data_IF_277727992912
#
_entry.id   IF_277727992912
#
_cell.length_a   1.000
_cell.length_b   1.000
_cell.length_c   1.000
_cell.angle_alpha   90.00
_cell.angle_beta   90.00
_cell.angle_gamma   90.00
#
_symmetry.space_group_name_H-M   'P 1'
#
loop_
_entity.id
_entity.type
_entity.pdbx_description
1 polymer ?
#
# COMPACT_ATOMS: atom_id res chain seq x y z
N UNK A 1 17.83 -13.15 4.66
CA UNK A 1 16.26 -12.78 4.26
C UNK A 1 16.34 -11.26 3.46
N UNK A 2 16.26 -11.73 2.14
CA UNK A 2 16.67 -10.33 0.84
C UNK A 2 14.88 -10.49 0.21
N UNK A 3 14.58 -9.49 -0.08
CA UNK A 3 13.36 -9.02 -0.83
C UNK A 3 12.07 -8.25 -0.21
N UNK A 4 11.36 -7.43 -0.08
CA UNK A 4 11.15 -6.57 0.95
C UNK A 4 9.75 -7.43 0.75
N UNK A 5 9.52 -8.24 -0.10
CA UNK A 5 7.89 -9.03 -0.08
C UNK A 5 7.92 -9.97 0.96
N UNK A 6 9.02 -10.63 0.74
CA UNK A 6 9.35 -12.17 1.28
C UNK A 6 9.26 -11.73 2.81
N UNK A 7 10.20 -10.45 3.32
CA UNK A 7 10.71 -10.04 4.89
C UNK A 7 9.25 -9.69 5.16
N UNK A 8 8.41 -8.92 4.41
CA UNK A 8 7.39 -8.42 4.74
C UNK A 8 6.32 -9.24 5.35
N UNK A 9 6.20 -10.61 4.72
CA UNK A 9 5.39 -12.05 4.60
C UNK A 9 6.08 -12.62 6.15
N UNK A 10 7.07 -12.64 5.57
CA UNK A 10 7.86 -13.51 7.02
C UNK A 10 7.47 -13.02 8.38
N UNK A 11 7.76 -11.70 8.88
CA UNK A 11 7.40 -10.75 9.80
C UNK A 11 6.20 -10.87 9.91
N UNK A 12 5.00 -10.67 8.79
CA UNK A 12 3.61 -10.70 9.15
C UNK A 12 3.16 -12.17 9.66
N UNK A 13 3.88 -13.40 9.20
CA UNK A 13 2.96 -14.77 8.99
C UNK A 13 3.53 -15.10 11.13
N UNK A 14 4.85 -14.68 10.97
CA UNK A 14 5.42 -14.65 12.49
C UNK A 14 4.81 -13.88 13.82
N UNK A 15 4.43 -12.90 13.41
CA UNK A 15 4.25 -11.57 14.51
C UNK A 15 2.60 -11.34 14.68
N UNK A 16 1.83 -11.19 13.25
CA UNK A 16 0.46 -10.95 13.19
C UNK A 16 -0.29 -11.52 13.62
N UNK A 17 -0.24 -13.16 14.16
CA UNK A 17 -1.04 -14.09 14.34
C UNK A 17 -1.95 -14.17 15.78
N UNK A 18 -3.11 -13.84 16.01
CA UNK A 18 -4.02 -13.77 17.01
C UNK A 18 -3.83 -12.17 17.29
N UNK A 19 -3.21 -11.00 16.54
CA UNK A 19 -3.35 -9.68 16.40
C UNK A 19 -4.62 -8.99 15.43
N UNK A 20 -4.36 -7.56 15.87
CA UNK A 20 -5.57 -6.96 14.58
C UNK A 20 -5.07 -7.06 13.22
N UNK A 21 -4.11 -7.32 12.48
CA UNK A 21 -3.14 -7.09 11.59
C UNK A 21 -3.50 -8.91 11.11
N UNK A 22 -3.55 -9.84 11.69
CA UNK A 22 -3.60 -11.25 11.11
C UNK A 22 -4.71 -11.28 9.79
N UNK A 23 -3.89 -11.37 8.77
CA UNK A 23 -4.55 -11.61 7.39
C UNK A 23 -4.92 -12.48 7.15
N UNK A 24 -4.83 -14.03 8.35
CA UNK A 24 -5.67 -14.98 8.23
C UNK A 24 -6.98 -15.13 9.05
N UNK A 25 -8.04 -14.07 9.56
CA UNK A 25 -8.81 -13.65 9.86
C UNK A 25 -9.74 -13.07 8.90
N UNK A 26 -8.96 -12.90 7.29
CA UNK A 26 -9.60 -12.00 6.40
C UNK A 26 -10.88 -13.25 5.17
N UNK A 27 -11.71 -12.59 5.07
CA UNK A 27 -12.58 -13.66 4.24
C UNK A 27 -11.66 -13.95 2.94
N UNK A 28 -11.86 -15.70 2.66
CA UNK A 28 -11.23 -15.63 1.39
C UNK A 28 -11.07 -14.86 -0.13
N UNK A 29 -12.15 -13.92 -0.36
CA UNK A 29 -11.93 -13.12 -1.23
C UNK A 29 -11.13 -11.92 -0.74
N UNK A 30 -11.22 -11.51 0.31
CA UNK A 30 -10.12 -10.72 0.59
C UNK A 30 -8.59 -10.98 0.58
N UNK A 31 -8.43 -12.32 1.13
CA UNK A 31 -6.88 -12.77 1.43
C UNK A 31 -6.50 -13.23 0.14
N UNK A 32 -7.42 -13.43 -1.11
CA UNK A 32 -6.74 -13.30 -2.32
C UNK A 32 -6.48 -12.11 -3.22
N UNK A 33 -7.09 -10.80 -3.06
CA UNK A 33 -7.18 -9.78 -3.03
C UNK A 33 -5.57 -9.22 -2.43
N UNK A 34 -5.33 -9.45 -1.42
CA UNK A 34 -3.99 -9.24 -0.39
C UNK A 34 -2.77 -9.51 -1.20
N UNK A 35 -3.08 -11.34 -1.55
CA UNK A 35 -1.83 -11.51 -2.35
C UNK A 35 -1.83 -11.37 -3.52
N UNK A 36 -2.80 -11.10 -4.28
CA UNK A 36 -3.02 -10.18 -6.02
C UNK A 36 -1.79 -8.94 -5.83
N UNK A 37 -2.71 -8.29 -4.42
CA UNK A 37 -2.07 -6.53 -4.94
C UNK A 37 -0.75 -6.66 -4.27
N UNK A 38 -0.43 -7.30 -3.45
CA UNK A 38 0.76 -7.30 -2.25
C UNK A 38 1.94 -7.98 -3.01
N UNK A 39 2.06 -8.58 -4.05
CA UNK A 39 3.00 -9.02 -5.33
C UNK A 39 2.68 -7.97 -6.65
N UNK A 40 1.66 -7.85 -6.83
CA UNK A 40 1.66 -6.95 -8.51
C UNK A 40 1.98 -5.47 -7.98
N UNK A 41 2.15 -4.87 -6.42
CA UNK A 41 2.62 -3.42 -6.60
C UNK A 41 4.34 -3.18 -6.53
N UNK A 42 5.20 -3.92 -5.79
CA UNK A 42 6.12 -3.65 -5.87
C UNK A 42 6.50 -4.21 -7.30
N UNK A 43 6.52 -5.27 -8.26
CA UNK A 43 6.80 -6.29 -9.21
C UNK A 43 6.28 -5.28 -10.69
N UNK A 44 5.61 -3.91 -10.33
CA UNK A 44 5.01 -2.91 -11.61
C UNK A 44 5.41 -1.47 -11.11
N UNK A 45 5.44 -1.67 -9.66
CA UNK A 45 5.77 0.07 -9.08
C UNK A 45 7.53 -0.15 -9.14
N UNK A 46 8.00 -0.50 -8.59
CA UNK A 46 9.27 -0.98 -7.93
C UNK A 46 10.52 -1.23 -8.82
N UNK A 47 10.09 -2.28 -9.61
CA UNK A 47 10.79 -2.88 -10.32
C UNK A 47 11.50 -1.99 -11.55
N UNK A 48 10.13 -1.34 -12.19
CA UNK A 48 10.39 -0.14 -13.11
C UNK A 48 10.84 1.28 -12.78
N UNK A 49 11.32 1.34 -11.30
CA UNK A 49 12.58 2.48 -11.33
C UNK A 49 13.52 1.79 -11.77
N UNK A 50 13.86 0.86 -12.08
CA UNK A 50 15.35 0.30 -12.55
C UNK A 50 15.46 0.59 -13.84
N UNK A 51 14.30 0.25 -14.40
CA UNK A 51 14.33 0.67 -16.37
C UNK A 51 13.99 2.16 -16.41
N UNK A 52 14.59 3.14 -16.89
CA UNK A 52 14.35 4.11 -17.54
C UNK A 52 13.65 4.23 -19.04
N UNK A 53 12.56 4.84 -18.94
CA UNK A 53 11.48 4.70 -19.81
C UNK A 53 9.68 4.32 -20.01
N UNK A 54 9.50 4.20 -18.70
CA UNK A 54 8.10 3.77 -18.84
C UNK A 54 6.90 4.49 -17.81
N UNK A 55 7.42 5.51 -17.55
CA UNK A 55 6.37 6.70 -16.76
C UNK A 55 5.54 6.56 -16.76
N UNK A 56 4.97 6.93 -18.07
CA UNK A 56 3.31 6.83 -18.39
C UNK A 56 2.81 5.65 -18.04
N UNK A 57 3.22 4.30 -18.64
CA UNK A 57 2.95 2.81 -18.46
C UNK A 57 2.42 3.09 -16.08
N UNK A 58 3.46 3.84 -15.99
CA UNK A 58 3.65 3.54 -14.09
C UNK A 58 1.67 4.44 -14.03
N UNK A 59 1.77 5.61 -14.40
CA UNK A 59 0.76 6.67 -14.29
C UNK A 59 -0.50 5.56 -14.57
N UNK A 60 -0.87 4.90 -15.41
CA UNK A 60 -1.61 4.16 -16.12
C UNK A 60 -1.90 3.04 -15.06
N UNK A 61 -0.77 2.10 -14.62
CA UNK A 61 -1.07 1.64 -13.47
C UNK A 61 -1.87 1.57 -12.33
N UNK A 62 -1.34 3.10 -11.95
CA UNK A 62 -1.94 3.72 -10.92
C UNK A 62 -3.11 4.00 -10.95
N UNK A 63 -3.46 4.56 -12.01
CA UNK A 63 -5.04 4.96 -12.20
C UNK A 63 -5.82 3.34 -12.19
N UNK A 64 -5.14 2.16 -12.92
CA UNK A 64 -5.68 0.76 -12.91
C UNK A 64 -6.10 0.67 -11.30
N UNK A 65 -4.93 0.72 -10.48
CA UNK A 65 -4.81 0.04 -8.89
C UNK A 65 -6.15 0.81 -8.44
N UNK A 66 -6.27 2.26 -8.42
CA UNK A 66 -7.23 3.42 -8.11
C UNK A 66 -8.97 3.18 -8.60
N UNK A 67 -8.87 2.39 -9.72
CA UNK A 67 -10.25 1.86 -9.80
C UNK A 67 -10.28 0.73 -9.26
N UNK A 68 -9.44 -0.41 -9.99
CA UNK A 68 -10.02 -2.02 -9.01
C UNK A 68 -9.64 -1.83 -7.34
N UNK A 69 -8.54 -1.09 -6.98
CA UNK A 69 -8.92 -1.69 -5.30
C UNK A 69 -10.33 -0.26 -4.90
N UNK A 70 -10.65 0.15 -5.67
CA UNK A 70 -11.57 1.13 -4.49
C UNK A 70 -13.06 0.94 -5.18
N UNK A 71 -13.18 -0.01 -6.37
CA UNK A 71 -14.64 -0.42 -7.04
C UNK A 71 -15.36 -1.15 -5.74
N UNK A 72 -16.11 -0.87 -5.04
CA UNK A 72 -17.16 -0.69 -4.34
C UNK A 72 -17.28 -0.56 -3.31
N UNK A 73 -15.98 -0.22 -2.61
CA UNK A 73 -15.33 0.24 -1.61
C UNK A 73 -16.17 1.02 -0.88
N UNK A 74 -16.12 0.67 0.59
CA UNK A 74 -17.75 1.57 1.70
C UNK A 74 -16.58 2.41 2.28
N UNK A 75 -17.14 3.40 2.11
CA UNK A 75 -16.66 4.64 3.26
C UNK A 75 -16.02 4.50 4.50
N UNK A 76 -14.86 4.98 5.02
CA UNK A 76 -14.42 4.82 6.06
C UNK A 76 -14.02 2.84 6.17
N UNK A 77 -13.87 2.59 5.26
CA UNK A 77 -12.96 1.02 5.14
C UNK A 77 -11.48 1.26 4.24
N UNK A 78 -10.65 0.56 4.69
CA UNK A 78 -8.98 -0.03 4.04
C UNK A 78 -9.46 -0.63 2.19
N UNK A 79 -8.35 -0.80 1.88
CA UNK A 79 -8.40 -1.05 0.18
C UNK A 79 -9.15 -2.52 0.07
N UNK A 80 -9.23 -3.64 1.54
CA UNK A 80 -9.37 -5.07 1.36
C UNK A 80 -11.22 -4.79 1.91
N UNK A 81 -11.50 -3.67 2.23
CA UNK A 81 -12.77 -3.28 2.80
C UNK A 81 -12.93 -3.38 4.26
N UNK A 82 -11.82 -3.64 4.74
CA UNK A 82 -11.44 -3.66 6.33
C UNK A 82 -11.83 -2.42 7.39
N UNK A 83 -12.17 -2.12 8.13
CA UNK A 83 -12.00 -0.94 9.15
C UNK A 83 -10.63 -0.42 10.01
N UNK A 84 -9.78 -1.47 9.67
CA UNK A 84 -8.46 -1.37 9.94
C UNK A 84 -7.24 -1.43 8.67
N UNK A 85 -6.61 -1.05 9.13
CA UNK A 85 -5.15 -1.10 7.46
C UNK A 85 -5.07 -2.50 8.24
N UNK A 86 -4.40 -3.13 6.85
CA UNK A 86 -3.76 -3.89 6.82
C UNK A 86 -2.25 -4.00 6.32
N UNK A 87 -1.58 -4.64 6.19
CA UNK A 87 -0.07 -4.58 5.33
C UNK A 87 -0.10 -4.12 4.11
N UNK A 88 -1.29 -4.43 3.22
CA UNK A 88 -1.43 -3.97 1.78
C UNK A 88 -1.21 -2.68 1.78
N UNK A 89 -2.18 -1.72 3.08
CA UNK A 89 -2.09 -0.59 3.05
C UNK A 89 -0.93 0.17 3.53
N UNK A 90 -0.13 -0.14 4.62
CA UNK A 90 1.26 0.03 4.62
C UNK A 90 2.18 -0.19 3.21
N UNK A 91 1.99 -0.81 2.40
CA UNK A 91 2.79 -1.41 1.44
C UNK A 91 2.60 -0.26 0.40
N UNK A 92 1.42 0.10 0.23
CA UNK A 92 0.60 1.36 -0.56
C UNK A 92 1.11 2.63 -0.38
N UNK A 93 1.03 3.12 1.10
CA UNK A 93 1.47 4.43 1.32
C UNK A 93 3.44 4.61 1.33
N UNK A 94 3.67 3.52 1.46
CA UNK A 94 5.53 3.37 1.24
C UNK A 94 5.30 3.74 -0.05
N UNK A 95 5.01 3.10 -0.98
CA UNK A 95 5.21 2.86 -3.05
C UNK A 95 4.65 3.95 -3.19
N UNK A 96 3.32 4.88 -2.86
CA UNK A 96 2.74 6.17 -3.23
C UNK A 96 4.16 7.10 -2.97
N UNK A 97 4.61 7.02 -1.72
CA UNK A 97 5.77 8.39 -1.46
C UNK A 97 7.23 7.79 -2.01
N UNK A 98 7.38 6.45 -2.00
CA UNK A 98 8.54 5.96 -2.53
C UNK A 98 9.26 5.89 -4.36
N UNK A 99 7.61 6.70 -5.30
CA UNK A 99 8.20 6.07 -5.78
C UNK A 99 8.53 7.62 -6.94
N UNK A 100 9.43 7.30 -7.42
CA UNK A 100 9.99 8.63 -8.36
C UNK A 100 9.57 9.39 -8.98
N UNK A 101 7.93 8.64 -9.85
CA UNK A 101 7.19 8.91 -10.87
C UNK A 101 6.20 7.47 -10.70
N UNK A 102 4.92 8.40 -10.72
CA UNK A 102 4.96 9.61 -10.73
C UNK A 102 4.92 10.30 -9.62
N UNK A 103 5.08 11.52 -9.44
CA UNK A 103 5.52 12.34 -8.30
C UNK A 103 4.08 12.30 -7.58
N UNK A 104 4.21 12.56 -6.02
CA UNK A 104 2.77 12.54 -4.90
C UNK A 104 1.91 13.05 -5.35
N UNK A 105 2.19 14.52 -5.97
CA UNK A 105 1.09 15.65 -6.26
C UNK A 105 0.18 14.77 -7.47
N UNK A 106 0.92 14.30 -8.24
CA UNK A 106 0.15 13.55 -9.37
C UNK A 106 -0.70 12.49 -8.94
N UNK A 107 -0.39 11.76 -8.41
CA UNK A 107 -0.65 10.59 -7.42
C UNK A 107 -1.97 10.97 -6.31
N UNK A 108 -2.05 12.43 -5.75
CA UNK A 108 -2.95 13.04 -5.31
C UNK A 108 -4.11 13.29 -6.37
N UNK A 109 -3.66 14.30 -7.17
CA UNK A 109 -4.59 14.76 -8.36
C UNK A 109 -5.45 13.30 -9.36
N UNK A 110 -4.78 12.56 -9.18
CA UNK A 110 -5.38 11.39 -10.40
C UNK A 110 -5.56 9.98 -9.65
N UNK A 111 -5.47 9.86 -8.74
CA UNK A 111 -5.67 8.40 -7.57
C UNK A 111 -6.12 8.92 -5.91
N UNK A 112 -7.11 9.61 -5.69
CA UNK A 112 -7.64 10.60 -4.95
C UNK A 112 -8.22 9.50 -3.45
N UNK A 113 -8.91 8.14 -4.48
CA UNK A 113 -9.24 7.46 -3.38
C UNK A 113 -8.30 6.77 -2.45
N UNK A 114 -7.00 6.12 -2.88
CA UNK A 114 -5.96 5.79 -2.69
C UNK A 114 -5.00 6.73 -1.83
N UNK A 115 -5.00 7.98 -2.49
CA UNK A 115 -4.54 9.54 -1.52
C UNK A 115 -5.32 9.33 -0.32
N UNK A 116 -6.14 9.34 -0.08
CA UNK A 116 -7.45 9.10 1.24
C UNK A 116 -7.05 8.01 1.89
N UNK A 117 -6.70 7.08 1.10
CA UNK A 117 -6.27 5.19 1.95
C UNK A 117 -4.81 5.82 2.73
N UNK A 118 -4.14 6.22 1.82
CA UNK A 118 -2.69 5.95 2.44
C UNK A 118 -2.61 7.71 3.22
N UNK A 119 -3.11 8.67 3.22
CA UNK A 119 -3.46 9.30 4.33
C UNK A 119 -4.12 8.86 5.41
N UNK A 120 -5.01 8.45 5.46
CA UNK A 120 -5.79 7.24 6.49
C UNK A 120 -4.55 6.33 7.10
N UNK A 121 -4.11 5.51 6.39
CA UNK A 121 -2.98 4.40 7.15
C UNK A 121 -1.79 5.05 7.76
N UNK A 122 -1.55 6.01 7.37
CA UNK A 122 -0.30 6.97 8.00
C UNK A 122 -0.76 7.75 9.58
N UNK A 123 -2.33 7.80 9.85
CA UNK A 123 -2.84 7.97 11.41
C UNK A 123 -2.46 7.16 12.22
N UNK A 124 -2.22 5.88 11.61
CA UNK A 124 -2.31 5.02 13.00
C UNK A 124 -1.17 5.41 13.65
N UNK A 125 -1.53 5.33 15.01
CA UNK A 125 -0.51 5.65 16.35
C UNK A 125 1.17 4.64 15.71
N UNK A 126 0.86 3.48 15.46
CA UNK A 126 2.21 2.92 15.30
C UNK A 126 3.17 3.04 13.81
N UNK A 127 2.03 3.39 13.13
CA UNK A 127 2.84 3.90 11.64
C UNK A 127 3.22 5.12 11.88
N UNK A 128 2.82 5.88 12.24
CA UNK A 128 2.94 7.40 12.69
C UNK A 128 4.13 7.34 13.44
N UNK A 129 4.48 6.64 14.30
CA UNK A 129 5.66 6.45 15.15
C UNK A 129 6.73 5.77 14.40
N UNK A 130 6.36 4.67 13.53
CA UNK A 130 7.64 4.35 12.90
C UNK A 130 7.98 5.28 11.90
N UNK A 131 7.28 6.12 11.30
CA UNK A 131 7.93 7.03 10.16
C UNK A 131 8.75 7.87 10.74
N UNK A 132 8.13 8.47 11.82
CA UNK A 132 9.06 9.59 12.73
C UNK A 132 10.38 9.13 12.93
N UNK A 133 10.35 7.95 13.70
CA UNK A 133 11.84 7.61 14.26
C UNK A 133 12.95 6.85 13.01
N UNK A 134 12.26 7.34 11.48
CA UNK A 134 13.02 6.61 10.70
C UNK A 134 13.46 8.39 9.85
N UNK A 135 13.14 9.59 10.46
CA UNK A 135 13.05 10.44 9.88
C UNK A 135 12.29 10.96 8.51
N UNK A 136 11.23 10.29 8.63
CA UNK A 136 9.89 10.03 7.48
C UNK A 136 8.98 11.44 7.55
N UNK A 137 9.38 12.49 8.71
CA UNK A 137 8.39 13.21 9.25
C UNK A 137 7.30 13.80 7.77
N UNK A 138 7.97 13.96 6.66
CA UNK A 138 7.66 14.34 5.21
C UNK A 138 6.16 14.07 4.67
N UNK A 139 6.39 12.51 4.57
CA UNK A 139 5.24 11.58 4.66
C UNK A 139 4.09 11.74 5.33
N UNK A 140 3.72 12.40 6.58
CA UNK A 140 2.84 12.72 7.38
C UNK A 140 1.98 13.60 7.43
N UNK A 141 2.88 14.67 6.77
CA UNK A 141 1.95 16.07 6.56
C UNK A 141 0.98 15.70 5.77
#
# INVERSE_FOLDING_TARGET
MTEMVGIALYLHDRFAKGTTWDIHVLAPTQQAAFYRWFIFIPANTVEGWVKAGTSTKREELWKIMEREMTEGLKEGTFVLGTQRPTLLDVLLALVAHYTPHPRYSWFEEHCPKLHKNVKETLKTSVIKDVFRENELDDFLQ
#
